data_IF_906585357899
#
_entry.id   IF_906585357899
#
_cell.length_a   1.000
_cell.length_b   1.000
_cell.length_c   1.000
_cell.angle_alpha   90.00
_cell.angle_beta   90.00
_cell.angle_gamma   90.00
#
_symmetry.space_group_name_H-M   'P 1'
#
loop_
_entity.id
_entity.type
_entity.pdbx_description
1 polymer ?
#
# COMPACT_ATOMS: atom_id res chain seq x y z
N UNK A 1 -20.08 4.56 -5.33
CA UNK A 1 -18.99 3.72 -6.77
C UNK A 1 -17.58 3.56 -6.01
N UNK A 2 -16.46 2.73 -6.89
CA UNK A 2 -15.48 2.10 -6.40
C UNK A 2 -14.34 3.04 -5.44
N UNK A 3 -14.90 4.21 -5.11
CA UNK A 3 -14.32 5.08 -4.15
C UNK A 3 -14.85 5.25 -2.79
N UNK A 4 -16.07 4.87 -2.91
CA UNK A 4 -16.99 5.34 -1.74
C UNK A 4 -16.56 4.51 -0.84
N UNK A 5 -16.43 3.47 -0.81
CA UNK A 5 -15.52 2.70 0.37
C UNK A 5 -13.99 3.21 0.63
N UNK A 6 -13.18 4.02 0.21
CA UNK A 6 -12.19 4.36 0.39
C UNK A 6 -12.56 5.66 1.76
N UNK A 7 -13.48 6.47 1.36
CA UNK A 7 -14.10 7.64 2.11
C UNK A 7 -14.51 7.12 3.49
N UNK A 8 -14.52 5.61 3.87
CA UNK A 8 -15.56 5.27 5.21
C UNK A 8 -14.00 4.67 6.06
N UNK A 9 -12.79 4.86 5.41
CA UNK A 9 -11.52 4.13 5.91
C UNK A 9 -10.92 5.36 6.72
N UNK A 10 -11.30 6.88 5.98
CA UNK A 10 -10.78 8.45 5.86
C UNK A 10 -11.24 8.75 7.42
N UNK A 11 -12.30 8.65 7.90
CA UNK A 11 -12.88 8.85 9.54
C UNK A 11 -12.33 7.92 10.66
N UNK A 12 -11.75 7.01 10.26
CA UNK A 12 -11.29 5.49 11.22
C UNK A 12 -9.78 5.69 10.99
N UNK A 13 -8.75 6.07 10.80
CA UNK A 13 -7.30 6.71 10.72
C UNK A 13 -7.08 6.67 12.11
N UNK A 14 -6.99 5.32 12.69
CA UNK A 14 -6.31 4.43 14.21
C UNK A 14 -4.89 5.64 14.01
N UNK A 15 -4.99 6.41 14.87
CA UNK A 15 -3.23 7.41 14.94
C UNK A 15 -2.47 6.24 15.58
N UNK A 16 -2.77 5.07 16.38
CA UNK A 16 -1.74 4.20 16.68
C UNK A 16 -1.46 2.95 15.16
N UNK A 17 -2.12 2.88 14.36
CA UNK A 17 -1.95 2.43 13.30
C UNK A 17 -1.11 3.11 12.30
N UNK A 18 -0.97 4.37 12.49
CA UNK A 18 -0.25 5.32 11.18
C UNK A 18 1.00 5.12 12.21
N UNK A 19 1.15 5.64 13.28
CA UNK A 19 2.56 5.26 14.18
C UNK A 19 3.43 3.83 13.92
N UNK A 20 2.37 2.85 13.80
CA UNK A 20 3.36 1.47 13.31
C UNK A 20 3.90 1.36 11.84
N UNK A 21 2.73 1.82 10.81
CA UNK A 21 3.19 1.92 9.43
C UNK A 21 4.47 3.02 9.61
N UNK A 22 4.56 4.00 10.42
CA UNK A 22 5.91 5.23 10.04
C UNK A 22 7.17 4.23 10.52
N UNK A 23 6.76 3.63 11.98
CA UNK A 23 8.04 3.00 12.44
C UNK A 23 8.61 1.62 11.72
N UNK A 24 7.66 1.02 10.97
CA UNK A 24 7.86 -0.38 10.11
C UNK A 24 8.71 0.71 8.90
N UNK A 25 8.76 1.64 8.25
CA UNK A 25 9.16 2.16 6.68
C UNK A 25 10.21 3.08 7.50
N UNK A 26 10.54 3.13 8.69
CA UNK A 26 11.82 4.14 9.30
C UNK A 26 12.85 3.09 10.03
N UNK A 27 12.53 2.11 9.82
CA UNK A 27 13.55 0.57 10.18
C UNK A 27 13.79 0.08 8.98
N UNK A 28 13.13 0.44 7.97
CA UNK A 28 14.03 0.15 6.10
C UNK A 28 15.18 0.82 5.99
N UNK A 29 15.85 0.50 5.30
CA UNK A 29 17.04 1.11 4.76
C UNK A 29 16.69 1.49 3.42
N UNK A 30 16.78 2.98 3.02
CA UNK A 30 16.92 3.55 1.61
C UNK A 30 16.53 2.78 0.22
N UNK A 31 17.34 1.78 0.31
CA UNK A 31 17.12 0.34 -0.57
C UNK A 31 16.31 -0.44 -0.39
N UNK A 32 15.95 -0.78 0.41
CA UNK A 32 14.67 -1.62 0.73
C UNK A 32 12.92 -0.71 0.38
N UNK A 33 13.06 0.79 0.85
CA UNK A 33 12.19 1.81 0.29
C UNK A 33 11.47 2.05 -0.93
N UNK A 34 13.04 1.40 -1.61
CA UNK A 34 12.85 2.15 -3.50
C UNK A 34 12.70 0.74 -3.89
N UNK A 35 13.14 -0.38 -3.45
CA UNK A 35 13.00 -2.16 -4.30
C UNK A 35 12.54 -2.91 -2.75
N UNK A 36 10.87 -2.73 -2.70
CA UNK A 36 10.08 -3.76 -1.95
C UNK A 36 10.66 -5.11 -2.51
N UNK A 37 10.69 -5.46 -3.40
CA UNK A 37 11.04 -6.43 -3.50
C UNK A 37 12.34 -7.52 -2.96
N UNK A 38 13.30 -6.76 -2.90
CA UNK A 38 14.22 -7.35 -1.96
C UNK A 38 14.23 -7.87 -0.50
N UNK A 39 13.46 -7.44 -0.10
CA UNK A 39 12.62 -7.53 1.15
C UNK A 39 12.10 -9.16 2.01
N UNK A 40 13.05 -9.87 1.59
CA UNK A 40 13.53 -11.10 2.19
C UNK A 40 12.87 -11.59 3.36
N UNK A 41 13.08 -12.75 3.67
CA UNK A 41 12.44 -12.95 5.34
C UNK A 41 13.54 -12.44 6.67
N UNK A 42 14.62 -12.29 5.94
CA UNK A 42 15.29 -12.19 6.97
C UNK A 42 15.53 -10.74 7.44
N UNK A 43 15.63 -9.59 6.44
CA UNK A 43 15.20 -8.37 5.85
C UNK A 43 13.55 -8.27 6.81
N UNK A 44 12.55 -9.11 6.63
CA UNK A 44 11.20 -8.68 6.59
C UNK A 44 11.69 -8.99 9.01
N UNK A 45 12.46 -9.82 9.43
CA UNK A 45 13.23 -9.82 10.56
C UNK A 45 13.04 -9.10 11.41
N UNK A 46 14.08 -8.50 10.89
CA UNK A 46 15.51 -7.15 11.04
C UNK A 46 14.48 -5.86 11.31
N UNK A 47 13.23 -5.99 10.08
CA UNK A 47 12.25 -4.89 10.39
C UNK A 47 11.41 -4.84 11.28
N UNK A 48 11.16 -5.75 11.42
CA UNK A 48 9.94 -5.94 12.31
C UNK A 48 10.78 -5.62 14.04
N UNK A 49 11.83 -6.47 14.12
CA UNK A 49 12.52 -5.98 15.22
C UNK A 49 12.83 -4.52 15.88
N UNK A 50 13.15 -3.73 14.57
CA UNK A 50 13.53 -2.39 14.68
C UNK A 50 12.07 -1.66 14.75
N UNK A 51 11.19 -1.95 14.17
CA UNK A 51 9.96 -0.88 14.28
C UNK A 51 9.33 -1.59 15.40
N UNK A 52 9.51 -2.12 16.48
CA UNK A 52 8.79 -3.14 17.59
C UNK A 52 7.70 -3.76 17.16
N UNK A 53 7.08 -4.20 16.23
CA UNK A 53 6.26 -5.18 15.62
C UNK A 53 6.10 -6.35 14.96
N UNK A 54 5.40 -6.91 14.36
CA UNK A 54 5.58 -8.37 14.25
C UNK A 54 5.67 -8.57 12.76
N UNK A 55 6.62 -9.70 12.29
CA UNK A 55 6.83 -9.70 10.72
C UNK A 55 5.41 -10.18 10.39
N UNK A 56 4.08 -10.12 10.46
CA UNK A 56 3.03 -10.13 9.93
C UNK A 56 2.72 -8.84 9.72
N UNK A 57 2.86 -8.16 10.18
CA UNK A 57 2.54 -6.28 10.47
C UNK A 57 3.57 -5.90 8.93
N UNK A 58 4.91 -6.31 8.89
CA UNK A 58 5.67 -6.12 7.91
C UNK A 58 4.83 -6.90 6.61
N UNK A 59 4.31 -7.95 6.18
CA UNK A 59 4.37 -8.59 5.20
C UNK A 59 2.73 -7.75 5.20
N UNK A 60 1.66 -7.82 5.60
CA UNK A 60 0.72 -7.15 5.49
C UNK A 60 1.06 -5.77 4.62
N UNK A 61 1.64 -4.52 5.30
CA UNK A 61 2.32 -3.59 4.93
C UNK A 61 2.68 -3.75 3.02
N UNK A 62 3.76 -4.72 3.09
CA UNK A 62 4.48 -4.83 1.98
C UNK A 62 3.52 -5.47 0.77
N UNK A 63 2.61 -6.18 1.38
CA UNK A 63 1.38 -6.85 0.28
C UNK A 63 0.13 -5.75 -0.03
N UNK A 64 -0.23 -4.78 1.05
CA UNK A 64 -0.72 -3.29 0.35
C UNK A 64 -0.49 -2.55 -0.53
N UNK A 65 0.95 -2.29 -0.01
CA UNK A 65 2.12 -1.42 -1.17
C UNK A 65 1.84 -2.09 -2.32
N UNK A 66 2.01 -3.27 -2.46
CA UNK A 66 2.21 -4.38 -3.79
C UNK A 66 1.10 -3.87 -4.27
N UNK A 67 -0.43 -4.10 -4.01
CA UNK A 67 -1.36 -4.05 -4.49
C UNK A 67 -1.69 -2.33 -4.96
N UNK A 68 -1.25 -1.50 -4.33
CA UNK A 68 -1.56 -0.29 -4.68
C UNK A 68 -0.56 0.50 -5.86
N UNK A 69 0.46 -0.61 -5.75
CA UNK A 69 1.85 -0.11 -6.86
C UNK A 69 1.00 -0.96 -8.19
N UNK A 70 0.13 -1.96 -7.99
CA UNK A 70 -0.28 -2.49 -9.18
C UNK A 70 -1.31 -2.14 -9.45
N UNK A 71 -1.72 -1.45 -8.86
CA UNK A 71 -3.69 -0.45 -9.05
C UNK A 71 -2.77 0.78 -9.81
N UNK A 72 -1.83 1.56 -9.50
CA UNK A 72 -1.16 3.16 -9.96
C UNK A 72 -0.72 2.82 -11.19
N UNK A 73 -0.12 1.71 -11.81
CA UNK A 73 0.69 1.17 -12.90
C UNK A 73 -1.04 0.89 -13.62
N UNK A 74 -1.65 0.76 -13.70
CA UNK A 74 -2.95 0.09 -14.27
C UNK A 74 -3.64 1.43 -14.66
N UNK A 75 -3.81 2.32 -14.03
CA UNK A 75 -4.37 3.65 -14.19
C UNK A 75 -3.77 4.78 -15.24
N UNK A 76 -2.71 4.32 -15.07
CA UNK A 76 -1.26 5.29 -15.94
C UNK A 76 -1.99 4.28 -17.58
N UNK A 77 -1.75 3.32 -17.64
CA UNK A 77 -2.22 2.97 -19.38
C UNK A 77 -3.65 2.95 -19.79
N UNK A 78 -2.95 4.05 -20.64
CA UNK A 78 -3.96 4.05 -22.22
C UNK A 78 -5.32 3.20 -21.88
N UNK A 79 -5.09 2.00 -21.62
CA UNK A 79 -6.38 0.54 -21.84
C UNK A 79 -7.14 1.51 -20.79
N UNK A 80 -6.56 1.61 -19.70
CA UNK A 80 -7.44 1.77 -17.92
C UNK A 80 -7.99 3.29 -17.92
N UNK A 81 -7.69 3.91 -18.91
CA UNK A 81 -8.44 5.38 -18.89
C UNK A 81 -9.33 5.00 -20.34
N UNK A 82 -9.03 4.39 -21.37
CA UNK A 82 -10.18 3.83 -22.40
C UNK A 82 -11.10 2.66 -21.84
N UNK A 83 -11.13 2.68 -20.90
CA UNK A 83 -12.34 1.55 -19.95
C UNK A 83 -12.91 2.09 -19.23
N UNK A 84 -12.33 3.42 -18.05
CA UNK A 84 -13.72 4.16 -17.68
C UNK A 84 -13.66 5.11 -19.09
N UNK A 85 -13.39 6.01 -19.57
CA UNK A 85 -14.00 6.38 -20.70
C UNK A 85 -15.11 5.45 -21.46
N UNK A 86 -15.07 4.26 -21.44
CA UNK A 86 -15.95 3.34 -21.72
C UNK A 86 -17.05 3.19 -20.85
N UNK A 87 -17.15 2.98 -19.96
CA UNK A 87 -17.86 3.38 -18.95
C UNK A 87 -18.96 4.78 -19.35
N UNK A 88 -19.86 5.09 -20.03
CA UNK A 88 -20.63 5.44 -20.10
C UNK A 88 -21.53 5.59 -18.63
N UNK A 89 -21.34 6.80 -18.00
CA UNK A 89 -22.25 6.75 -17.32
C UNK A 89 -23.77 6.73 -17.25
N UNK A 90 -24.58 5.83 -17.25
CA UNK A 90 -26.01 6.07 -17.27
C UNK A 90 -26.75 6.86 -16.81
N UNK A 91 -26.87 8.46 -17.36
CA UNK A 91 -27.81 9.27 -16.51
C UNK A 91 -27.09 10.37 -17.39
N UNK A 92 -26.60 10.75 -17.70
CA UNK A 92 -26.28 12.36 -18.21
C UNK A 92 -26.22 12.26 -20.04
#
# INVERSE_FOLDING_TARGET
GPFAGMQKHADKVDEKQLNRVEAIINSMTQHERLHHEVINGSRRKRIARGSGTSVQEVNNLLRQYAQMRKMFKQIGKPSFARKLAGMKLPGM
#
